data_IF_229995538156
#
_entry.id   IF_229995538156
#
_cell.length_a   1.000
_cell.length_b   1.000
_cell.length_c   1.000
_cell.angle_alpha   90.00
_cell.angle_beta   90.00
_cell.angle_gamma   90.00
#
_symmetry.space_group_name_H-M   'P 1'
#
loop_
_entity.id
_entity.type
_entity.pdbx_description
1 polymer ?
#
# COMPACT_ATOMS: atom_id res chain seq x y z
N UNK A 1 7.20 -35.45 -1.10
CA UNK A 1 5.93 -34.67 -0.67
C UNK A 1 6.15 -34.71 0.55
N UNK A 2 6.67 -33.20 1.01
CA UNK A 2 7.19 -32.76 2.47
C UNK A 2 5.93 -32.75 3.30
N UNK A 3 5.23 -33.43 4.58
CA UNK A 3 4.39 -33.24 5.21
C UNK A 3 5.03 -32.14 6.46
N UNK A 4 4.23 -31.09 6.34
CA UNK A 4 5.00 -29.79 7.24
C UNK A 4 3.55 -30.30 8.81
N UNK A 5 4.52 -30.77 9.55
CA UNK A 5 3.77 -31.31 10.78
C UNK A 5 3.74 -29.92 11.50
N UNK A 6 2.44 -29.92 11.51
CA UNK A 6 2.22 -29.27 13.33
C UNK A 6 2.49 -29.63 14.43
N UNK A 7 3.37 -28.42 15.47
CA UNK A 7 4.08 -29.07 16.53
C UNK A 7 2.71 -29.48 17.72
N UNK A 8 3.22 -30.07 18.10
CA UNK A 8 1.78 -30.53 19.49
C UNK A 8 1.82 -29.21 20.73
N UNK A 9 0.62 -28.62 20.32
CA UNK A 9 0.45 -27.16 21.57
C UNK A 9 1.32 -27.66 22.87
N UNK A 10 1.86 -27.13 23.43
CA UNK A 10 1.93 -26.56 24.82
C UNK A 10 0.94 -25.57 25.01
N UNK A 11 0.33 -25.97 26.37
CA UNK A 11 -0.33 -25.10 26.41
C UNK A 11 -0.13 -23.05 26.62
N UNK A 12 -1.28 -22.73 25.70
CA UNK A 12 -0.32 -21.45 25.16
C UNK A 12 -0.75 -20.60 26.59
N UNK A 13 0.13 -19.81 26.89
CA UNK A 13 0.07 -18.73 28.17
C UNK A 13 -1.50 -18.41 27.50
N UNK A 14 -2.15 -17.13 28.76
CA UNK A 14 -3.28 -16.53 29.25
C UNK A 14 -3.14 -15.26 27.82
N UNK A 15 -2.02 -14.91 28.15
CA UNK A 15 -1.50 -13.80 27.44
C UNK A 15 -1.31 -13.71 25.96
N UNK A 16 -0.76 -14.92 25.52
CA UNK A 16 -0.79 -15.66 24.24
C UNK A 16 -2.09 -15.87 23.49
N UNK A 17 -3.03 -16.20 24.30
CA UNK A 17 -4.41 -16.80 24.24
C UNK A 17 -5.24 -15.45 23.90
N UNK A 18 -4.91 -14.53 24.42
CA UNK A 18 -5.74 -13.31 24.13
C UNK A 18 -5.31 -12.28 23.01
N UNK A 19 -4.10 -12.35 22.64
CA UNK A 19 -3.53 -11.61 21.40
C UNK A 19 -4.03 -12.88 20.29
N UNK A 20 -4.48 -13.81 20.06
CA UNK A 20 -4.98 -14.50 19.33
C UNK A 20 -6.14 -14.17 18.97
N UNK A 21 -7.25 -14.20 20.22
CA UNK A 21 -8.59 -14.20 20.02
C UNK A 21 -8.34 -12.83 19.86
N UNK A 22 -7.55 -11.49 20.04
CA UNK A 22 -7.67 -10.40 19.48
C UNK A 22 -7.87 -10.17 17.80
N UNK A 23 -6.49 -11.22 17.53
CA UNK A 23 -6.06 -10.56 15.91
C UNK A 23 -7.06 -11.76 15.49
N UNK A 24 -8.20 -12.56 15.96
CA UNK A 24 -9.19 -13.23 15.18
C UNK A 24 -9.87 -11.85 14.05
N UNK A 25 -10.51 -11.06 15.44
CA UNK A 25 -11.35 -10.29 15.31
C UNK A 25 -11.32 -9.46 13.71
N UNK A 26 -10.02 -8.88 14.00
CA UNK A 26 -9.31 -8.09 13.15
C UNK A 26 -9.83 -8.44 11.78
N UNK A 27 -9.86 -7.57 10.63
CA UNK A 27 -10.03 -7.53 9.13
C UNK A 27 -9.10 -8.46 8.49
N UNK A 28 -8.76 -9.06 7.43
CA UNK A 28 -7.18 -9.06 6.56
C UNK A 28 -6.47 -7.99 6.56
N UNK A 29 -4.83 -8.29 7.19
CA UNK A 29 -4.24 -7.43 7.20
C UNK A 29 -3.96 -6.50 8.71
N UNK A 30 -5.16 -6.62 9.31
CA UNK A 30 -5.31 -5.91 10.61
C UNK A 30 -3.95 -6.06 11.22
N UNK A 31 -3.31 -4.87 12.16
CA UNK A 31 -2.69 -4.65 13.09
C UNK A 31 -2.71 -5.26 14.53
N UNK A 32 -1.93 -6.09 14.55
CA UNK A 32 -2.00 -6.32 16.16
C UNK A 32 -0.45 -5.33 17.32
N UNK A 33 -0.65 -4.39 17.60
CA UNK A 33 0.20 -4.13 18.62
C UNK A 33 0.72 -3.98 19.83
N UNK A 34 1.77 -3.94 20.63
CA UNK A 34 1.84 -4.39 21.82
C UNK A 34 1.30 -3.23 22.67
N UNK A 35 1.06 -1.85 22.04
CA UNK A 35 0.06 -0.89 22.98
C UNK A 35 -1.18 -1.32 23.57
N UNK A 36 -1.60 -2.52 22.60
CA UNK A 36 -3.22 -3.39 22.82
C UNK A 36 -3.35 -4.00 24.25
N UNK A 37 -2.12 -4.51 24.68
CA UNK A 37 -1.93 -5.60 25.55
C UNK A 37 -1.05 -5.01 26.75
N UNK A 38 -0.92 -3.34 27.04
CA UNK A 38 0.04 -3.19 27.92
C UNK A 38 -0.95 -3.42 29.57
N UNK A 39 -2.32 -3.27 29.42
CA UNK A 39 -3.01 -3.25 30.40
C UNK A 39 -3.33 -5.01 31.30
N UNK A 40 -2.25 -6.13 29.89
CA UNK A 40 -2.44 -7.30 30.62
C UNK A 40 -0.92 -7.86 31.19
N UNK A 41 0.05 -6.87 31.29
CA UNK A 41 1.77 -7.19 31.75
C UNK A 41 2.55 -6.13 31.48
N UNK A 42 3.91 -6.51 31.57
CA UNK A 42 5.30 -5.29 31.32
C UNK A 42 5.32 -5.57 29.61
N UNK A 43 5.57 -4.65 29.41
CA UNK A 43 6.22 -4.32 28.28
C UNK A 43 7.13 -5.34 27.30
N UNK A 44 7.98 -5.91 28.10
CA UNK A 44 9.13 -6.56 28.01
C UNK A 44 8.36 -7.99 27.72
N UNK A 45 7.57 -8.44 28.86
CA UNK A 45 6.40 -9.48 28.53
C UNK A 45 5.53 -9.68 27.39
N UNK A 46 4.83 -8.12 27.24
CA UNK A 46 4.25 -8.65 25.45
C UNK A 46 5.27 -8.59 24.69
N UNK A 47 5.99 -8.23 24.48
CA UNK A 47 6.78 -7.72 23.33
C UNK A 47 7.48 -9.60 23.28
N UNK A 48 8.01 -10.16 24.16
CA UNK A 48 8.42 -11.52 23.92
C UNK A 48 6.97 -12.22 23.69
N UNK A 49 5.99 -12.12 24.42
CA UNK A 49 4.73 -13.14 23.67
C UNK A 49 4.17 -12.56 22.10
N UNK A 50 4.61 -11.57 21.40
CA UNK A 50 4.48 -11.29 20.29
C UNK A 50 5.54 -12.15 19.30
N UNK A 51 6.68 -11.88 19.89
CA UNK A 51 7.93 -12.32 19.37
C UNK A 51 7.87 -13.87 18.99
N UNK A 52 7.50 -14.72 20.28
CA UNK A 52 7.41 -15.99 20.23
C UNK A 52 6.07 -16.10 19.30
N UNK A 53 5.16 -15.75 19.11
CA UNK A 53 3.88 -15.99 18.64
C UNK A 53 4.10 -15.66 17.12
N UNK A 54 5.01 -14.99 16.14
CA UNK A 54 5.60 -14.35 15.53
C UNK A 54 6.70 -15.84 14.48
N UNK A 55 7.99 -16.30 15.80
CA UNK A 55 8.30 -16.97 15.93
C UNK A 55 7.49 -18.99 15.32
N UNK A 56 6.47 -18.87 15.70
CA UNK A 56 5.63 -20.14 15.46
C UNK A 56 4.70 -19.84 14.35
N UNK A 57 5.09 -18.47 13.62
CA UNK A 57 3.98 -18.96 12.40
C UNK A 57 2.43 -18.14 13.00
N UNK A 58 2.17 -18.19 13.88
CA UNK A 58 0.63 -17.73 14.29
C UNK A 58 0.09 -15.97 14.32
N UNK A 59 1.29 -15.26 14.16
CA UNK A 59 1.39 -13.92 13.48
C UNK A 59 2.92 -13.69 12.61
N UNK A 60 2.53 -12.61 12.01
CA UNK A 60 3.58 -12.38 10.80
C UNK A 60 4.41 -10.82 11.39
N UNK A 61 5.32 -10.94 11.64
CA UNK A 61 5.86 -9.04 12.05
C UNK A 61 6.25 -8.59 10.62
N UNK A 62 5.38 -7.24 10.40
CA UNK A 62 5.54 -6.53 9.42
C UNK A 62 6.49 -5.37 9.51
N UNK A 63 6.60 -5.15 10.98
CA UNK A 63 7.35 -3.52 11.02
C UNK A 63 8.01 -3.83 13.14
N UNK A 64 8.25 -2.97 13.03
CA UNK A 64 8.86 -2.63 14.52
C UNK A 64 7.72 -2.39 15.57
N UNK A 65 7.52 -3.07 16.25
CA UNK A 65 5.56 -3.29 17.14
C UNK A 65 4.38 -3.48 16.33
N UNK A 66 4.71 -4.00 14.89
CA UNK A 66 3.53 -4.16 14.01
C UNK A 66 3.21 -5.71 13.94
N UNK A 67 2.34 -6.30 14.49
CA UNK A 67 2.28 -7.62 13.61
C UNK A 67 0.82 -7.75 13.04
N UNK A 68 0.46 -8.73 11.98
CA UNK A 68 -0.73 -9.04 11.23
C UNK A 68 -1.15 -10.90 11.62
N UNK A 69 -2.12 -11.23 11.79
CA UNK A 69 -2.32 -12.25 11.38
C UNK A 69 -2.22 -13.38 9.56
N UNK A 70 -1.26 -14.39 9.86
CA UNK A 70 -1.89 -14.71 8.76
C UNK A 70 -3.33 -15.40 8.33
N UNK A 71 -3.59 -15.61 6.99
CA UNK A 71 -4.87 -16.04 6.40
C UNK A 71 -5.24 -17.44 6.14
N UNK A 72 -6.36 -18.45 6.60
CA UNK A 72 -6.15 -19.20 6.47
C UNK A 72 -6.87 -19.54 5.33
N UNK A 73 -6.81 -20.73 4.47
CA UNK A 73 -7.51 -20.58 2.92
C UNK A 73 -7.96 -21.89 3.30
N UNK A 74 -8.78 -22.60 1.64
CA UNK A 74 -8.48 -24.06 1.52
C UNK A 74 -7.32 -24.37 1.23
N UNK A 75 -6.42 -23.80 0.47
CA UNK A 75 -5.04 -24.11 0.00
C UNK A 75 -4.19 -24.06 0.97
N UNK A 76 -3.96 -23.92 2.30
CA UNK A 76 -3.47 -23.69 3.82
C UNK A 76 -3.18 -22.18 3.79
N UNK A 77 -1.89 -22.23 4.72
CA UNK A 77 -2.09 -20.81 5.22
C UNK A 77 -1.19 -19.59 4.32
N UNK A 78 -1.35 -17.89 4.28
CA UNK A 78 -1.05 -17.03 3.27
C UNK A 78 -0.63 -16.34 4.47
N UNK A 79 0.07 -15.23 3.92
CA UNK A 79 0.22 -14.16 4.37
C UNK A 79 -0.99 -13.59 4.02
N UNK A 80 -1.42 -12.21 4.59
CA UNK A 80 -2.28 -11.01 4.05
C UNK A 80 -2.05 -10.51 2.52
N UNK A 81 -3.15 -10.13 1.62
CA UNK A 81 -2.75 -9.26 0.66
C UNK A 81 -1.73 -7.94 1.42
N UNK A 82 -0.82 -7.52 0.44
CA UNK A 82 0.01 -6.30 0.44
C UNK A 82 -0.98 -5.23 0.48
N UNK A 83 -1.93 -5.05 -0.18
CA UNK A 83 -3.48 -4.17 -0.33
C UNK A 83 -3.66 -4.11 1.34
N UNK A 84 -4.27 -5.08 1.63
CA UNK A 84 -4.66 -5.13 3.43
C UNK A 84 -4.03 -4.64 4.11
N UNK A 85 -2.66 -4.90 4.14
CA UNK A 85 -1.72 -4.38 5.29
C UNK A 85 -1.13 -3.24 4.96
N UNK A 86 -0.87 -2.64 3.64
CA UNK A 86 -1.00 -1.08 3.50
C UNK A 86 -2.07 -0.23 3.88
N UNK A 87 -3.35 -0.56 3.52
CA UNK A 87 -4.53 0.03 4.46
C UNK A 87 -4.36 0.23 5.58
N UNK A 88 -3.98 -0.89 6.46
CA UNK A 88 -4.25 -0.92 7.66
C UNK A 88 -3.14 -0.30 8.47
N UNK A 89 -1.72 -0.06 7.66
CA UNK A 89 -0.39 0.62 8.28
C UNK A 89 -0.98 1.92 8.17
N UNK A 90 -1.71 2.45 6.78
CA UNK A 90 -2.18 3.82 6.88
C UNK A 90 -2.72 4.02 7.36
N UNK A 91 -4.02 3.51 7.98
CA UNK A 91 -4.99 3.58 8.85
C UNK A 91 -4.05 3.84 10.88
N UNK A 92 -3.01 3.50 10.98
CA UNK A 92 -2.84 3.18 12.08
C UNK A 92 -1.71 4.18 12.19
N UNK A 93 -0.80 5.02 11.13
CA UNK A 93 0.17 5.67 11.34
C UNK A 93 -0.39 6.89 10.56
N UNK A 94 -1.71 6.92 10.26
CA UNK A 94 -1.61 8.26 9.34
C UNK A 94 -1.17 8.60 8.24
N UNK A 95 -0.32 7.80 7.58
CA UNK A 95 0.29 7.85 6.31
C UNK A 95 -0.60 7.78 5.76
N UNK A 96 0.04 8.69 4.29
CA UNK A 96 -0.59 8.51 3.04
C UNK A 96 0.27 7.40 2.30
N UNK A 97 0.00 6.41 1.68
CA UNK A 97 0.44 5.22 0.83
C UNK A 97 -0.54 4.75 -0.07
N UNK A 98 0.04 4.90 -1.43
CA UNK A 98 -0.68 5.24 -2.70
C UNK A 98 0.12 3.89 -3.50
N UNK A 99 -0.24 3.34 -4.43
CA UNK A 99 0.84 2.69 -5.34
C UNK A 99 1.64 3.49 -6.11
N UNK A 100 2.38 2.37 -6.57
CA UNK A 100 3.77 3.26 -7.57
C UNK A 100 3.04 3.67 -8.73
N UNK A 101 3.89 4.64 -9.67
CA UNK A 101 3.47 5.25 -10.79
C UNK A 101 3.30 4.09 -11.78
N UNK A 102 3.77 2.55 -11.64
CA UNK A 102 3.73 1.70 -12.50
C UNK A 102 2.85 1.10 -12.25
N UNK A 103 2.63 0.44 -11.33
CA UNK A 103 0.99 -0.25 -10.49
C UNK A 103 0.08 0.59 -11.48
N UNK A 104 0.07 2.38 -11.29
CA UNK A 104 -1.16 3.16 -11.17
C UNK A 104 -1.18 3.04 -12.97
N UNK A 105 -0.30 2.80 -14.20
CA UNK A 105 -0.32 3.13 -14.93
C UNK A 105 -0.82 1.46 -15.50
N UNK A 106 -0.71 0.52 -14.92
CA UNK A 106 -0.75 -1.09 -15.49
C UNK A 106 -2.60 -0.94 -14.97
N UNK A 107 -2.58 -0.33 -13.53
CA UNK A 107 -4.52 -0.23 -13.42
C UNK A 107 -5.26 1.06 -14.22
N UNK A 108 -4.68 1.85 -14.90
CA UNK A 108 -5.18 2.96 -15.86
C UNK A 108 -5.16 2.00 -17.49
N UNK A 109 -4.85 1.22 -17.53
CA UNK A 109 -4.66 0.47 -18.76
C UNK A 109 -3.54 1.01 -19.80
N UNK A 110 -2.40 2.00 -19.11
CA UNK A 110 -1.36 2.71 -19.84
C UNK A 110 -0.18 1.61 -20.15
N UNK A 111 -0.14 0.73 -19.53
CA UNK A 111 0.76 -0.26 -19.11
C UNK A 111 1.05 -1.66 -19.09
N UNK A 112 1.02 -2.89 -20.22
CA UNK A 112 0.47 -4.12 -19.49
C UNK A 112 1.57 -5.04 -18.90
N UNK A 113 2.94 -3.71 -18.27
CA UNK A 113 4.19 -4.46 -17.36
C UNK A 113 3.15 -4.83 -16.38
N UNK A 114 3.29 -5.97 -15.73
CA UNK A 114 3.64 -6.61 -14.31
C UNK A 114 4.62 -6.33 -13.64
N UNK A 115 4.61 -5.11 -12.66
CA UNK A 115 5.90 -4.99 -11.48
C UNK A 115 6.20 -6.22 -11.12
N UNK A 116 7.74 -6.47 -11.21
CA UNK A 116 8.42 -7.30 -10.38
C UNK A 116 8.39 -7.38 -8.72
N UNK A 117 8.31 -5.84 -8.60
CA UNK A 117 8.60 -5.42 -7.29
C UNK A 117 7.41 -4.98 -7.14
N UNK A 118 6.42 -4.81 -5.46
CA UNK A 118 5.39 -4.43 -5.09
C UNK A 118 6.19 -3.25 -4.17
N UNK A 119 6.19 -1.79 -5.01
CA UNK A 119 6.35 -0.92 -4.43
C UNK A 119 5.24 0.06 -4.42
N UNK A 120 4.97 0.99 -3.24
CA UNK A 120 4.17 1.76 -2.70
C UNK A 120 4.94 3.29 -2.64
N UNK A 121 4.22 4.50 -3.08
CA UNK A 121 4.64 5.59 -2.58
C UNK A 121 4.33 6.20 -0.97
N UNK A 122 4.82 6.50 0.07
CA UNK A 122 4.16 6.90 1.05
C UNK A 122 4.86 8.52 1.70
N UNK A 123 3.91 9.11 2.44
CA UNK A 123 4.11 10.46 3.14
C UNK A 123 5.13 10.08 4.02
N UNK A 124 5.06 9.11 4.49
CA UNK A 124 5.97 8.57 5.72
C UNK A 124 7.44 8.51 5.31
N UNK A 125 8.19 7.80 6.56
CA UNK A 125 9.51 7.56 5.89
C UNK A 125 9.85 6.29 5.13
N UNK A 126 10.52 5.69 3.87
CA UNK A 126 11.09 4.96 3.52
C UNK A 126 11.35 3.95 4.18
N UNK A 127 10.53 2.61 3.74
CA UNK A 127 10.57 0.88 4.51
C UNK A 127 10.47 -0.04 3.64
N UNK A 128 10.65 -1.07 3.63
CA UNK A 128 10.55 -2.06 3.80
C UNK A 128 9.58 -3.15 4.36
N UNK A 129 8.36 -3.94 4.29
CA UNK A 129 7.83 -4.85 4.92
C UNK A 129 7.59 -5.87 4.23
N UNK A 130 7.96 -6.87 5.59
CA UNK A 130 7.88 -8.61 5.13
C UNK A 130 6.77 -9.00 5.12
N UNK A 131 6.73 -9.84 4.00
CA UNK A 131 4.66 -10.70 4.09
C UNK A 131 5.47 -11.62 3.76
N UNK A 132 5.95 -12.80 4.63
CA UNK A 132 5.96 -13.85 4.36
C UNK A 132 7.56 -13.97 3.66
N UNK A 133 7.66 -14.80 1.95
CA UNK A 133 8.60 -14.35 1.34
C UNK A 133 8.54 -13.59 0.53
N UNK A 134 7.49 -12.52 0.52
CA UNK A 134 7.53 -11.24 -0.17
C UNK A 134 7.94 -9.85 0.39
N UNK A 135 8.59 -9.33 -0.13
CA UNK A 135 8.55 -8.11 0.37
C UNK A 135 8.16 -6.56 0.00
N UNK A 136 7.38 -6.20 0.45
CA UNK A 136 7.08 -4.58 -0.44
C UNK A 136 7.76 -3.49 0.49
N UNK A 137 8.43 -2.63 -0.89
CA UNK A 137 8.81 -1.53 -0.61
C UNK A 137 8.08 -0.38 0.13
N UNK A 138 8.21 1.01 0.63
CA UNK A 138 7.47 1.92 0.77
C UNK A 138 8.77 2.87 0.69
N UNK A 139 8.09 3.82 -0.64
CA UNK A 139 9.01 4.87 -1.13
C UNK A 139 8.55 6.07 -0.63
N UNK A 140 9.36 6.75 0.27
CA UNK A 140 8.85 8.57 0.62
C UNK A 140 8.67 9.09 -0.43
N UNK A 141 7.78 9.77 -0.85
CA UNK A 141 7.31 10.93 -2.31
C UNK A 141 6.36 12.06 -1.51
N UNK A 142 6.90 13.52 -2.14
CA UNK A 142 6.41 14.10 -1.94
C UNK A 142 5.02 14.21 -1.46
N UNK A 143 4.35 15.06 -1.10
CA UNK A 143 3.16 15.43 -0.76
C UNK A 143 1.74 15.13 -2.24
N UNK A 144 2.59 16.45 -2.75
CA UNK A 144 1.75 16.20 -4.27
C UNK A 144 1.74 15.17 -4.45
N UNK A 145 2.73 13.90 -5.00
CA UNK A 145 2.95 12.75 -5.35
C UNK A 145 2.14 11.58 -4.62
N UNK A 146 1.62 11.46 -3.56
CA UNK A 146 0.78 10.68 -2.75
C UNK A 146 -0.32 10.55 -2.66
N UNK A 147 -1.08 11.39 -3.50
CA UNK A 147 -2.74 12.04 -3.36
C UNK A 147 -3.17 10.54 -3.68
N UNK A 148 -4.63 10.68 -3.44
CA UNK A 148 -5.14 9.63 -3.23
C UNK A 148 -6.42 10.14 -4.14
N UNK A 149 -6.94 8.62 -4.44
CA UNK A 149 -7.98 9.21 -5.47
C UNK A 149 -7.32 8.71 -7.34
N UNK A 150 -8.36 9.23 -8.30
CA UNK A 150 -8.26 8.65 -9.79
C UNK A 150 -7.24 9.86 -10.34
N UNK A 151 -7.38 11.37 -9.83
CA UNK A 151 -6.37 11.65 -10.17
C UNK A 151 -4.92 12.07 -9.68
N UNK A 152 -4.88 11.54 -8.41
CA UNK A 152 -3.72 11.19 -8.20
C UNK A 152 -2.92 9.80 -8.57
N UNK A 153 -3.90 8.86 -8.78
CA UNK A 153 -3.16 7.76 -10.03
C UNK A 153 -3.03 8.04 -11.46
N UNK A 154 -3.83 8.94 -11.69
CA UNK A 154 -3.56 9.69 -12.91
C UNK A 154 -2.10 10.48 -13.44
N UNK A 155 -1.88 11.29 -12.16
CA UNK A 155 -0.60 11.95 -12.24
C UNK A 155 0.39 11.15 -11.87
N UNK A 156 0.12 9.84 -10.94
CA UNK A 156 2.11 9.33 -10.98
C UNK A 156 1.98 8.33 -12.42
N UNK A 157 0.86 7.80 -13.00
CA UNK A 157 0.84 7.14 -13.85
C UNK A 157 1.78 7.94 -15.20
N UNK A 158 1.18 9.08 -15.18
CA UNK A 158 1.77 10.05 -16.25
C UNK A 158 2.98 10.22 -16.14
N UNK A 159 4.09 10.30 -15.26
CA UNK A 159 5.17 10.61 -14.60
C UNK A 159 6.07 9.30 -14.28
N UNK A 160 5.34 8.12 -14.55
CA UNK A 160 5.78 7.03 -14.58
C UNK A 160 5.81 6.82 -15.95
N UNK A 161 5.06 6.87 -17.10
CA UNK A 161 5.37 7.02 -18.56
C UNK A 161 6.46 7.77 -18.41
N UNK A 162 6.40 8.67 -18.22
CA UNK A 162 7.80 10.11 -18.41
C UNK A 162 6.99 11.03 -19.77
N UNK A 163 8.16 12.12 -19.98
CA UNK A 163 7.90 13.21 -20.96
C UNK A 163 7.78 12.50 -22.25
N UNK A 164 8.45 11.58 -22.89
CA UNK A 164 8.40 11.05 -24.54
C UNK A 164 6.83 10.98 -24.78
N UNK A 165 6.09 9.73 -23.36
CA UNK A 165 4.77 9.40 -23.52
C UNK A 165 3.91 10.41 -23.21
N UNK A 166 3.80 11.48 -22.65
CA UNK A 166 3.16 12.38 -21.45
C UNK A 166 1.99 12.41 -22.92
N UNK A 167 1.90 12.96 -23.75
CA UNK A 167 0.95 13.20 -24.91
C UNK A 167 -0.17 12.20 -24.99
N UNK A 168 0.50 10.70 -25.39
CA UNK A 168 0.17 9.83 -25.60
C UNK A 168 -0.50 9.36 -24.57
N UNK A 169 -0.07 9.67 -23.33
CA UNK A 169 -0.77 9.18 -21.62
C UNK A 169 -1.87 9.86 -21.99
N UNK A 170 -1.81 11.51 -22.05
CA UNK A 170 -2.76 12.37 -21.34
C UNK A 170 -4.41 12.27 -22.17
N UNK A 171 -3.75 11.65 -23.83
CA UNK A 171 -4.69 11.87 -24.79
C UNK A 171 -5.70 10.33 -24.52
N UNK A 172 -5.23 9.11 -23.70
CA UNK A 172 -6.05 8.26 -23.20
C UNK A 172 -6.75 8.30 -21.92
N UNK A 173 -6.15 9.01 -20.81
CA UNK A 173 -6.56 9.19 -19.78
C UNK A 173 -7.32 9.85 -19.56
N UNK A 174 -7.54 11.50 -20.31
CA UNK A 174 -8.54 12.55 -20.28
C UNK A 174 -9.89 12.58 -20.72
N UNK A 175 -10.31 11.45 -21.40
CA UNK A 175 -11.64 11.43 -21.79
C UNK A 175 -12.14 10.67 -20.53
N UNK A 176 -11.43 9.80 -19.80
CA UNK A 176 -12.28 8.99 -18.66
C UNK A 176 -11.90 9.83 -17.50
N UNK A 177 -11.44 11.01 -17.32
CA UNK A 177 -11.62 11.89 -16.14
C UNK A 177 -12.80 12.72 -16.16
N UNK A 178 -13.57 12.45 -14.77
CA UNK A 178 -14.46 13.93 -14.42
C UNK A 178 -13.75 15.35 -14.57
N UNK A 179 -14.38 16.33 -14.81
CA UNK A 179 -14.30 17.95 -14.70
C UNK A 179 -13.57 17.96 -13.26
N UNK A 180 -13.94 17.31 -11.56
CA UNK A 180 -13.19 17.46 -10.81
C UNK A 180 -11.95 16.41 -11.02
N UNK A 181 -11.17 15.08 -11.23
CA UNK A 181 -10.39 14.89 -11.40
C UNK A 181 -9.38 15.76 -12.58
N UNK A 182 -10.04 15.94 -13.65
CA UNK A 182 -9.43 17.15 -14.36
C UNK A 182 -8.83 18.08 -13.71
N UNK A 183 -9.85 19.03 -13.39
CA UNK A 183 -9.44 20.18 -12.02
C UNK A 183 -7.91 19.70 -11.15
N UNK A 184 -8.24 18.99 -10.78
CA UNK A 184 -7.19 18.35 -9.62
C UNK A 184 -5.74 18.02 -10.30
N UNK A 185 -5.73 17.47 -11.72
CA UNK A 185 -4.59 17.36 -12.27
C UNK A 185 -3.92 19.08 -13.01
N UNK A 186 -5.04 19.37 -13.52
CA UNK A 186 -4.58 21.38 -13.81
C UNK A 186 -4.17 21.53 -12.91
N UNK A 187 -4.36 21.69 -11.57
CA UNK A 187 -3.52 22.25 -9.99
C UNK A 187 -2.63 21.64 -9.64
N UNK A 188 -1.93 20.50 -10.13
CA UNK A 188 -0.60 19.73 -9.95
C UNK A 188 0.19 19.98 -10.77
N UNK A 189 0.03 20.60 -11.93
CA UNK A 189 1.04 21.16 -12.86
C UNK A 189 2.89 21.67 -12.26
N UNK A 190 2.38 22.51 -11.94
CA UNK A 190 3.15 23.17 -10.60
C UNK A 190 4.28 22.38 -9.78
N UNK A 191 3.81 21.60 -9.33
CA UNK A 191 4.62 20.79 -8.60
C UNK A 191 5.41 19.58 -8.83
N UNK A 192 5.41 19.75 -10.40
CA UNK A 192 6.69 18.33 -10.48
C UNK A 192 7.02 19.29 -11.38
N UNK A 193 8.46 18.66 -12.78
CA UNK A 193 9.12 18.67 -14.01
C UNK A 193 8.61 19.69 -14.94
N UNK A 194 9.18 20.18 -15.11
CA UNK A 194 8.83 21.27 -16.12
C UNK A 194 8.13 20.87 -17.78
N UNK A 195 8.45 19.87 -17.91
CA UNK A 195 7.70 19.22 -18.84
C UNK A 195 6.54 18.51 -18.39
N UNK A 196 6.34 18.42 -17.05
CA UNK A 196 5.21 17.69 -17.02
C UNK A 196 3.54 18.99 -16.88
N UNK A 197 4.30 20.15 -16.50
CA UNK A 197 3.51 21.46 -16.66
C UNK A 197 3.30 21.66 -18.67
N UNK A 198 3.94 21.63 -18.60
CA UNK A 198 4.01 22.44 -20.26
C UNK A 198 2.85 21.04 -20.92
N UNK A 199 3.18 19.32 -20.75
CA UNK A 199 2.36 18.48 -20.76
C UNK A 199 0.54 18.78 -20.65
N UNK A 200 0.42 18.85 -19.33
CA UNK A 200 -0.85 19.32 -18.90
C UNK A 200 -1.68 20.47 -19.39
N UNK A 201 -0.79 21.50 -19.49
CA UNK A 201 -1.66 22.67 -20.27
C UNK A 201 -1.93 22.64 -21.47
N UNK A 202 -0.52 22.13 -22.29
CA UNK A 202 -1.02 21.79 -24.10
C UNK A 202 -2.26 20.20 -24.11
N UNK A 203 -2.72 20.05 -23.37
CA UNK A 203 -3.69 19.66 -22.82
C UNK A 203 -5.10 20.44 -22.42
N UNK A 204 -4.52 21.16 -21.73
CA UNK A 204 -5.88 22.12 -21.58
C UNK A 204 -6.84 22.99 -22.44
N UNK A 205 -5.39 23.19 -23.34
CA UNK A 205 -5.59 24.44 -24.92
C UNK A 205 -6.35 22.86 -25.89
N UNK A 206 -5.88 22.49 -25.54
CA UNK A 206 -7.02 21.51 -26.86
C UNK A 206 -8.52 20.76 -26.21
N UNK A 207 -8.39 20.43 -25.18
CA UNK A 207 -9.93 20.26 -24.07
C UNK A 207 -10.80 21.54 -24.96
N UNK A 208 -10.20 22.83 -24.10
CA UNK A 208 -11.08 23.90 -24.21
C UNK A 208 -10.97 24.88 -25.72
N UNK A 209 -10.13 24.02 -26.79
CA UNK A 209 -10.54 24.38 -28.47
C UNK A 209 -11.47 23.34 -28.88
N UNK A 210 -11.66 22.04 -28.62
CA UNK A 210 -12.74 21.19 -29.00
C UNK A 210 -13.95 21.64 -28.31
N UNK A 211 -14.23 22.20 -27.04
CA UNK A 211 -15.19 22.23 -26.59
C UNK A 211 -16.46 23.78 -27.41
N UNK A 212 -15.32 24.10 -28.00
CA UNK A 212 -15.69 25.55 -28.16
C UNK A 212 -16.10 25.88 -30.13
N UNK A 213 -15.84 24.22 -30.67
CA UNK A 213 -16.03 24.03 -32.07
C UNK A 213 -17.24 22.79 -32.05
#
# INVERSE_FOLDING_TARGET
>A
MSTATIPRTRKLGELATTVLRHAKKLPEGGIVSPKEFLHLGTRANVDQVLSRLARKGLLLRIGRGMYTKPVKSRFGIRPPSSRAVIKAISQRTGETIVPSGAVAANALGLSTQIPMRELFLTSGPSRSIKLGRRQVELKHAPHWQVREGVAGAALRALLSMGEEYSEETLNQLWPKLSEAEKKQLKFSRGSGPAWLATAISRQIERDEGESAA
#
